data_IF_378319735337
#
_entry.id   IF_378319735337
#
_cell.length_a   1.000
_cell.length_b   1.000
_cell.length_c   1.000
_cell.angle_alpha   90.00
_cell.angle_beta   90.00
_cell.angle_gamma   90.00
#
_symmetry.space_group_name_H-M   'P 1'
#
loop_
_entity.id
_entity.type
_entity.pdbx_description
1 polymer ?
#
# COMPACT_ATOMS: atom_id res chain seq x y z
N UNK A 1 -26.72 46.05 3.04
CA UNK A 1 -27.21 44.29 3.04
C UNK A 1 -26.40 43.51 1.69
N UNK A 2 -24.86 43.93 1.48
CA UNK A 2 -24.74 43.15 0.19
C UNK A 2 -23.16 42.43 0.77
N UNK A 3 -22.51 43.18 1.89
CA UNK A 3 -21.12 42.15 2.50
C UNK A 3 -21.37 40.96 2.29
N UNK A 4 -23.07 40.14 3.19
CA UNK A 4 -22.74 39.09 3.60
C UNK A 4 -23.44 37.89 2.68
N UNK A 5 -23.89 38.71 0.95
CA UNK A 5 -23.83 37.90 -0.56
C UNK A 5 -22.76 37.31 -0.23
N UNK A 6 -21.46 38.41 -0.81
CA UNK A 6 -20.15 38.23 -1.57
C UNK A 6 -19.60 37.31 -0.61
N UNK A 7 -19.74 37.67 0.61
CA UNK A 7 -18.46 36.98 2.01
C UNK A 7 -19.24 35.21 1.73
N UNK A 8 -20.51 35.16 1.36
CA UNK A 8 -20.98 33.77 1.67
C UNK A 8 -20.94 33.05 0.37
N UNK A 9 -21.16 33.86 -1.03
CA UNK A 9 -20.42 33.14 -2.46
C UNK A 9 -18.64 33.10 -2.22
N UNK A 10 -18.25 33.79 -1.64
CA UNK A 10 -16.60 33.69 -2.05
C UNK A 10 -16.46 32.24 -0.72
N UNK A 11 -17.26 32.17 0.38
CA UNK A 11 -16.84 30.60 1.48
C UNK A 11 -17.46 29.44 0.45
N UNK A 12 -18.29 29.56 -0.01
CA UNK A 12 -18.91 28.40 -1.20
C UNK A 12 -17.91 27.94 -2.31
N UNK A 13 -17.45 29.45 -2.47
CA UNK A 13 -16.39 28.90 -3.73
C UNK A 13 -15.07 28.26 -2.77
N UNK A 14 -14.95 28.65 -2.06
CA UNK A 14 -13.68 27.81 -1.26
C UNK A 14 -13.58 26.55 -0.65
N UNK A 15 -14.96 26.29 -0.08
CA UNK A 15 -15.74 25.16 0.05
C UNK A 15 -15.74 23.98 -1.10
N UNK A 16 -16.55 24.56 -2.09
CA UNK A 16 -16.49 23.69 -3.19
C UNK A 16 -14.63 23.23 -4.10
N UNK A 17 -14.09 24.31 -3.77
CA UNK A 17 -12.28 24.03 -4.30
C UNK A 17 -11.83 23.01 -3.51
N UNK A 18 -11.92 23.07 -2.21
CA UNK A 18 -11.47 22.24 -0.75
C UNK A 18 -12.18 21.12 -1.53
N UNK A 19 -13.47 20.65 -1.39
CA UNK A 19 -14.42 19.45 -1.82
C UNK A 19 -13.62 19.28 -2.72
N UNK A 20 -13.25 19.69 -3.93
CA UNK A 20 -12.68 19.28 -5.37
C UNK A 20 -11.30 18.92 -5.28
N UNK A 21 -10.23 19.23 -4.72
CA UNK A 21 -9.25 18.92 -4.10
C UNK A 21 -9.45 17.62 -2.88
N UNK A 22 -10.04 17.45 -1.91
CA UNK A 22 -10.04 16.37 -1.04
C UNK A 22 -10.67 15.25 -2.19
N UNK A 23 -11.63 15.54 -3.39
CA UNK A 23 -11.63 14.36 -4.02
C UNK A 23 -10.79 14.03 -5.02
N UNK A 24 -10.44 14.70 -5.74
CA UNK A 24 -8.68 14.39 -6.35
C UNK A 24 -7.98 13.55 -5.95
N UNK A 25 -7.49 14.20 -4.33
CA UNK A 25 -6.73 13.33 -3.42
C UNK A 25 -7.04 12.06 -3.22
N UNK A 26 -8.33 12.26 -2.74
CA UNK A 26 -9.07 10.47 -2.58
C UNK A 26 -9.01 9.17 -3.54
N UNK A 27 -9.02 10.18 -4.97
CA UNK A 27 -8.77 9.58 -6.38
C UNK A 27 -6.87 8.92 -6.15
N UNK A 28 -6.54 9.59 -6.36
CA UNK A 28 -5.26 9.05 -6.35
C UNK A 28 -4.45 8.14 -5.56
N UNK A 29 -4.98 8.02 -4.28
CA UNK A 29 -4.44 7.23 -3.61
C UNK A 29 -5.15 5.96 -3.75
N UNK A 30 -6.50 6.03 -3.93
CA UNK A 30 -7.62 5.08 -4.24
C UNK A 30 -6.61 4.55 -5.60
N UNK A 31 -6.31 4.82 -6.41
CA UNK A 31 -5.86 3.90 -8.29
C UNK A 31 -4.17 3.73 -7.00
N UNK A 32 -3.75 4.30 -6.11
CA UNK A 32 -2.18 3.59 -5.63
C UNK A 32 -2.57 2.62 -5.01
N UNK A 33 -3.85 2.48 -4.57
CA UNK A 33 -3.96 1.19 -3.49
C UNK A 33 -4.08 -0.20 -4.56
N UNK A 34 -4.90 0.11 -5.24
CA UNK A 34 -4.86 -0.92 -6.68
C UNK A 34 -3.70 -1.77 -6.86
N UNK A 35 -2.71 -0.16 -7.65
CA UNK A 35 -1.27 -0.74 -7.74
C UNK A 35 -0.74 -1.96 -6.81
N UNK A 36 -0.43 -1.30 -5.46
CA UNK A 36 0.01 -2.24 -4.40
C UNK A 36 -0.72 -3.62 -4.30
N UNK A 37 -1.72 -3.62 -4.57
CA UNK A 37 -2.44 -4.89 -4.92
C UNK A 37 -2.14 -5.91 -5.82
N UNK A 38 -2.00 -5.37 -6.75
CA UNK A 38 -0.74 -5.97 -8.30
C UNK A 38 0.28 -6.46 -7.75
N UNK A 39 1.00 -5.14 -7.33
CA UNK A 39 2.10 -5.61 -6.86
C UNK A 39 2.48 -6.40 -6.21
N UNK A 40 1.76 -6.55 -5.18
CA UNK A 40 1.84 -7.82 -4.01
C UNK A 40 2.03 -8.93 -4.19
N UNK A 41 0.50 -8.85 -5.28
CA UNK A 41 0.13 -10.38 -5.67
C UNK A 41 1.31 -10.84 -6.84
N UNK A 42 1.78 -10.23 -7.50
CA UNK A 42 2.92 -10.55 -8.26
C UNK A 42 3.98 -10.52 -7.82
N UNK A 43 4.00 -10.15 -6.47
CA UNK A 43 5.48 -10.87 -5.25
C UNK A 43 5.23 -12.19 -4.42
N UNK A 44 3.92 -12.15 -4.37
CA UNK A 44 3.96 -13.20 -4.09
C UNK A 44 3.86 -14.41 -4.81
N UNK A 45 3.26 -14.28 -5.81
CA UNK A 45 3.94 -15.53 -6.91
C UNK A 45 4.68 -15.83 -7.34
N UNK A 46 6.28 -14.28 -7.16
CA UNK A 46 7.69 -14.44 -7.26
C UNK A 46 8.25 -15.50 -6.00
N UNK A 47 7.44 -14.84 -5.01
CA UNK A 47 7.71 -15.79 -3.71
C UNK A 47 7.63 -17.59 -3.86
N UNK A 48 6.38 -18.12 -4.33
CA UNK A 48 5.86 -19.10 -4.19
C UNK A 48 7.11 -19.53 -5.36
N UNK A 49 7.43 -19.31 -6.73
CA UNK A 49 8.23 -20.05 -7.29
C UNK A 49 9.53 -19.92 -6.82
N UNK A 50 9.60 -18.86 -6.22
CA UNK A 50 11.40 -19.06 -5.31
C UNK A 50 11.17 -20.17 -4.77
N UNK A 51 10.60 -20.27 -3.53
CA UNK A 51 10.48 -21.17 -2.71
C UNK A 51 10.14 -22.48 -3.37
N UNK A 52 9.56 -22.61 -4.30
CA UNK A 52 9.61 -23.83 -5.25
C UNK A 52 11.18 -24.63 -6.01
N UNK A 53 11.27 -23.50 -6.43
CA UNK A 53 12.88 -23.79 -6.68
C UNK A 53 13.90 -23.86 -5.85
N UNK A 54 14.49 -23.75 -4.77
CA UNK A 54 14.75 -24.09 -3.51
C UNK A 54 14.27 -25.44 -3.38
N UNK A 55 13.23 -25.89 -2.95
CA UNK A 55 12.53 -26.99 -2.98
C UNK A 55 12.70 -28.16 -3.72
N UNK A 56 13.12 -28.15 -5.30
CA UNK A 56 13.31 -28.91 -6.14
C UNK A 56 14.91 -28.97 -6.15
N UNK A 57 15.89 -27.67 -6.02
CA UNK A 57 17.35 -27.93 -5.51
C UNK A 57 17.96 -28.84 -4.02
N UNK A 58 16.72 -28.63 -3.40
CA UNK A 58 16.86 -29.41 -1.95
C UNK A 58 16.53 -30.66 -2.28
N UNK A 59 15.92 -31.15 -3.39
CA UNK A 59 15.53 -32.64 -3.49
C UNK A 59 16.32 -33.08 -4.36
N UNK A 60 17.09 -32.85 -5.57
CA UNK A 60 18.05 -33.25 -6.09
C UNK A 60 19.37 -32.99 -5.44
N UNK A 61 19.92 -32.49 -4.36
CA UNK A 61 21.13 -32.84 -3.69
C UNK A 61 20.94 -33.82 -2.94
N UNK A 62 19.35 -34.09 -2.17
CA UNK A 62 19.29 -35.41 -1.44
C UNK A 62 19.16 -36.62 -2.05
N UNK A 63 18.90 -36.14 -3.69
CA UNK A 63 18.90 -38.08 -4.73
C UNK A 63 20.61 -38.17 -5.34
N UNK A 64 20.94 -36.72 -5.27
CA UNK A 64 22.45 -37.11 -5.43
C UNK A 64 23.29 -37.57 -4.44
N UNK A 65 23.14 -37.64 -2.92
CA UNK A 65 23.82 -38.34 -2.27
C UNK A 65 24.50 -36.99 -1.38
N UNK A 66 24.66 -35.69 -1.79
CA UNK A 66 25.18 -34.69 -0.95
C UNK A 66 24.50 -34.23 0.32
N UNK A 67 25.68 -34.59 1.18
CA UNK A 67 25.34 -34.39 2.92
C UNK A 67 25.36 -32.90 3.03
N UNK A 68 26.17 -31.84 2.59
CA UNK A 68 26.69 -30.37 2.76
C UNK A 68 26.02 -29.78 1.91
N UNK A 69 23.99 -29.44 2.04
CA UNK A 69 23.20 -28.87 1.95
C UNK A 69 23.59 -27.41 1.54
N UNK A 70 24.72 -26.64 2.69
CA UNK A 70 25.23 -25.68 3.16
C UNK A 70 26.35 -24.78 2.48
N UNK A 71 27.40 -26.09 1.65
CA UNK A 71 28.05 -25.54 0.86
C UNK A 71 27.77 -25.09 -0.83
N UNK A 72 26.39 -25.49 -0.83
CA UNK A 72 25.76 -25.53 -2.39
C UNK A 72 25.70 -23.92 -2.44
N UNK A 73 26.71 -23.40 -3.51
CA UNK A 73 26.41 -21.97 -4.02
C UNK A 73 24.98 -21.46 -5.01
N UNK A 74 24.18 -22.66 -5.57
CA UNK A 74 22.74 -22.67 -5.78
C UNK A 74 21.57 -22.06 -5.21
N UNK A 75 22.04 -22.77 -4.08
CA UNK A 75 20.65 -23.16 -3.12
C UNK A 75 20.85 -22.02 -2.26
N UNK A 76 22.24 -21.51 -1.47
CA UNK A 76 22.16 -20.19 -1.41
C UNK A 76 21.90 -18.97 -1.37
N UNK A 77 22.24 -18.79 -3.54
CA UNK A 77 21.44 -17.86 -4.36
C UNK A 77 20.21 -17.88 -4.45
N UNK A 78 19.50 -19.37 -4.13
CA UNK A 78 18.27 -19.17 -4.25
C UNK A 78 17.53 -18.52 -3.20
N UNK A 79 18.52 -19.02 -2.19
CA UNK A 79 17.67 -18.39 -0.54
C UNK A 79 17.81 -16.94 -0.44
N UNK A 80 19.00 -16.64 -1.10
CA UNK A 80 19.31 -14.78 -1.26
C UNK A 80 18.06 -14.19 -1.95
N UNK A 81 17.68 -15.06 -3.23
CA UNK A 81 16.62 -14.19 -3.66
C UNK A 81 15.37 -14.29 -3.15
N UNK A 82 15.16 -15.63 -2.36
CA UNK A 82 14.03 -15.40 -1.73
C UNK A 82 14.12 -14.43 -0.52
N UNK A 83 14.65 -14.22 0.38
CA UNK A 83 14.82 -13.27 1.39
C UNK A 83 14.54 -11.64 0.58
N UNK A 84 15.35 -11.60 -0.53
CA UNK A 84 15.10 -10.53 -1.28
C UNK A 84 13.79 -10.17 -1.27
N UNK A 85 13.01 -11.20 -2.13
CA UNK A 85 11.28 -11.21 -2.58
C UNK A 85 10.72 -10.74 -1.33
N UNK A 86 11.35 -11.77 -0.19
CA UNK A 86 10.41 -11.49 1.18
C UNK A 86 10.85 -9.63 1.88
N UNK A 87 11.38 -9.04 1.56
CA UNK A 87 12.19 -7.90 1.78
C UNK A 87 11.12 -6.76 0.94
N UNK A 88 11.07 -7.02 -0.08
CA UNK A 88 10.09 -6.10 -1.05
C UNK A 88 8.74 -5.97 -0.67
N UNK A 89 8.20 -7.77 -0.45
CA UNK A 89 6.73 -7.78 -0.14
C UNK A 89 6.84 -7.00 1.11
N UNK A 90 7.03 -7.04 2.36
CA UNK A 90 7.34 -6.89 3.59
C UNK A 90 7.34 -5.06 3.04
N UNK A 91 8.12 -4.51 2.37
CA UNK A 91 8.03 -3.15 2.10
C UNK A 91 6.80 -2.25 1.64
N UNK A 92 6.66 -3.46 0.55
CA UNK A 92 4.63 -3.03 -0.32
C UNK A 92 3.24 -3.46 0.78
N UNK A 93 3.55 -3.91 1.64
CA UNK A 93 2.61 -4.24 2.44
C UNK A 93 2.37 -3.35 3.59
N UNK A 94 3.94 -2.41 4.08
CA UNK A 94 3.91 -0.95 5.05
C UNK A 94 3.59 -0.54 4.21
N UNK A 95 3.78 -0.09 3.12
CA UNK A 95 3.73 1.04 2.05
C UNK A 95 2.12 0.65 2.08
N UNK A 96 1.69 0.00 1.59
CA UNK A 96 0.09 -0.07 1.74
C UNK A 96 -0.73 0.60 2.71
N UNK A 97 -0.25 0.16 4.22
CA UNK A 97 -0.61 -0.12 5.26
C UNK A 97 -0.53 1.50 5.63
N UNK A 98 0.37 1.93 5.52
CA UNK A 98 0.77 3.81 5.90
C UNK A 98 -0.27 4.25 5.15
N UNK A 99 -0.76 4.31 3.58
CA UNK A 99 -1.55 4.97 2.81
C UNK A 99 -3.00 4.46 3.11
N UNK A 100 -3.18 3.04 3.69
CA UNK A 100 -4.70 3.31 4.19
C UNK A 100 -4.94 3.83 5.97
N UNK A 101 -3.37 4.21 6.47
CA UNK A 101 -4.02 4.46 7.99
C UNK A 101 -4.10 6.78 7.41
N UNK A 102 -3.64 7.12 6.30
CA UNK A 102 -3.53 8.69 5.68
C UNK A 102 -5.11 8.72 5.61
N UNK A 103 -6.03 7.71 5.27
CA UNK A 103 -7.57 7.57 4.81
C UNK A 103 -8.38 7.55 6.33
N UNK A 104 -7.92 6.91 7.27
CA UNK A 104 -8.73 6.78 8.46
C UNK A 104 -8.75 8.24 9.15
N UNK A 105 -7.21 8.45 9.48
CA UNK A 105 -7.15 10.41 9.88
C UNK A 105 -8.05 11.51 9.21
N UNK A 106 -7.99 11.51 7.83
CA UNK A 106 -8.29 12.13 6.59
C UNK A 106 -9.93 12.42 6.89
N UNK A 107 -10.90 11.06 7.47
CA UNK A 107 -12.03 10.89 7.46
C UNK A 107 -12.60 11.38 8.99
N UNK A 108 -11.56 11.57 9.90
CA UNK A 108 -12.16 11.61 10.92
C UNK A 108 -12.15 13.40 11.25
N UNK A 109 -11.22 13.87 10.86
CA UNK A 109 -10.67 15.57 10.08
C UNK A 109 -12.11 16.09 9.80
N UNK A 110 -12.24 15.39 8.85
CA UNK A 110 -13.93 15.99 7.77
C UNK A 110 -15.01 15.94 8.92
N UNK A 111 -15.36 15.43 10.18
CA UNK A 111 -16.34 15.27 11.04
C UNK A 111 -16.35 17.00 11.88
N UNK A 112 -15.20 17.68 11.92
CA UNK A 112 -15.43 18.73 12.62
C UNK A 112 -15.75 19.85 12.34
N UNK A 113 -16.46 20.08 11.09
CA UNK A 113 -17.48 21.69 10.70
C UNK A 113 -18.74 21.31 10.34
N UNK A 114 -19.30 20.57 11.49
CA UNK A 114 -20.55 20.51 11.41
C UNK A 114 -21.34 21.48 12.68
N UNK A 115 -21.38 22.64 11.92
CA UNK A 115 -21.57 23.86 13.00
C UNK A 115 -22.72 23.36 13.54
N UNK A 116 -22.57 23.65 15.34
CA UNK A 116 -23.40 23.42 16.77
C UNK A 116 -24.49 24.84 16.15
N UNK A 117 -25.26 24.78 15.32
CA UNK A 117 -25.99 26.78 14.73
C UNK A 117 -27.33 26.18 14.70
N UNK A 118 -28.28 25.70 15.97
CA UNK A 118 -29.41 25.60 15.79
C UNK A 118 -30.06 25.20 17.09
N UNK A 119 -30.04 26.10 17.60
CA UNK A 119 -30.95 26.42 18.90
C UNK A 119 -31.79 27.94 18.50
N UNK A 120 -32.69 27.56 18.12
CA UNK A 120 -34.04 28.62 18.53
C UNK A 120 -34.68 27.67 19.52
#
# INVERSE_FOLDING_TARGET
MGFDLRYNLMHIGDNFSDAVHKTADTAIQCSKAVFFSYDIQMLQRKKNKAAREVGERVSALVKEGTVDISQDLLLSGLIAKLDLIEKELAAQESARTDLMSLFTIKKTACACTANPAGKE
#
